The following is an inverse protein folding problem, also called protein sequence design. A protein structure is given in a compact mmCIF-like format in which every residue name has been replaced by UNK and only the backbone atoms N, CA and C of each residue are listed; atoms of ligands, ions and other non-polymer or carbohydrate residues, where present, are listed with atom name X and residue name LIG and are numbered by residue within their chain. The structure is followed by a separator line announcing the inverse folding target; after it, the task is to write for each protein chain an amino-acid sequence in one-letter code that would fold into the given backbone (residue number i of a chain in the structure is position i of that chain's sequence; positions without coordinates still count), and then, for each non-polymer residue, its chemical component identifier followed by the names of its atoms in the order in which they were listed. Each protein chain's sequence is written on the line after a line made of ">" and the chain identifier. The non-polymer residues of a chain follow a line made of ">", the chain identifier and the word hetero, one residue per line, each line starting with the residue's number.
data_IF_740269312233
#
_entry.id   IF_740269312233
#
_cell.length_a   1.000
_cell.length_b   1.000
_cell.length_c   1.000
_cell.angle_alpha   90.00
_cell.angle_beta   90.00
_cell.angle_gamma   90.00
#
_symmetry.space_group_name_H-M   'P 1'
#
loop_
_entity.id
_entity.type
_entity.pdbx_description
1 polymer ?
#
# COMPACT_ATOMS: atom_id res chain seq x y z
N UNK A 1 9.12 2.58 -29.35
CA UNK A 1 8.94 3.62 -28.48
C UNK A 1 7.74 3.70 -27.72
N UNK A 2 7.73 3.44 -26.13
CA UNK A 2 6.34 3.36 -25.30
C UNK A 2 6.37 4.81 -24.81
N UNK A 3 5.13 5.39 -24.80
CA UNK A 3 5.19 7.02 -24.68
C UNK A 3 5.00 6.61 -23.19
N UNK A 4 5.16 7.71 -22.42
CA UNK A 4 4.85 8.05 -20.81
C UNK A 4 3.89 8.11 -20.68
N UNK A 5 2.44 6.99 -20.14
CA UNK A 5 1.09 7.67 -19.69
C UNK A 5 1.32 8.81 -18.54
N UNK A 6 0.78 9.63 -19.57
CA UNK A 6 -0.07 11.07 -18.39
C UNK A 6 -0.66 10.37 -17.23
N UNK A 7 -0.34 10.64 -15.81
CA UNK A 7 -1.07 10.00 -15.16
C UNK A 7 -2.14 11.33 -15.17
N UNK A 8 -3.10 11.11 -15.26
CA UNK A 8 -3.98 12.17 -14.97
C UNK A 8 -4.65 11.78 -13.60
N UNK A 9 -5.12 12.64 -12.82
CA UNK A 9 -5.29 12.10 -11.57
C UNK A 9 -6.71 11.99 -11.47
N UNK A 10 -7.56 11.75 -12.38
CA UNK A 10 -8.89 11.29 -11.91
C UNK A 10 -9.07 9.65 -12.23
N UNK A 11 -9.64 9.10 -11.17
CA UNK A 11 -10.03 7.58 -10.81
C UNK A 11 -11.58 7.31 -11.78
N UNK A 12 -12.00 8.37 -11.34
CA UNK A 12 -13.38 8.12 -11.95
C UNK A 12 -13.38 8.47 -13.41
N UNK A 13 -12.37 9.16 -14.36
CA UNK A 13 -12.37 9.47 -15.66
C UNK A 13 -11.51 8.16 -16.17
N UNK A 14 -11.15 7.18 -15.44
CA UNK A 14 -10.51 6.22 -15.81
C UNK A 14 -11.22 4.79 -16.13
N UNK A 15 -12.90 5.16 -16.03
CA UNK A 15 -13.83 3.70 -16.00
C UNK A 15 -13.42 2.54 -15.04
N UNK A 16 -13.13 2.30 -14.31
CA UNK A 16 -12.29 1.22 -13.35
C UNK A 16 -13.31 1.55 -12.17
N UNK A 17 -14.15 2.47 -11.80
CA UNK A 17 -14.70 2.72 -10.76
C UNK A 17 -15.81 2.16 -10.68
N UNK A 18 -16.35 0.95 -10.37
CA UNK A 18 -17.33 -0.03 -9.62
C UNK A 18 -17.81 0.63 -7.93
N UNK A 19 -18.97 1.43 -7.95
CA UNK A 19 -19.39 1.54 -7.06
C UNK A 19 -19.92 0.30 -6.08
N UNK A 20 -19.99 -0.56 -6.62
CA UNK A 20 -20.60 -1.87 -5.65
C UNK A 20 -19.39 -2.45 -4.89
N UNK A 21 -18.57 -2.53 -5.31
CA UNK A 21 -17.07 -2.80 -4.70
C UNK A 21 -16.58 -2.06 -3.22
N UNK A 22 -17.32 -0.87 -3.41
CA UNK A 22 -16.89 -0.06 -2.64
C UNK A 22 -18.24 -0.29 -1.29
N UNK A 23 -18.57 -1.07 -1.59
CA UNK A 23 -20.06 -1.54 -0.33
C UNK A 23 -19.33 -2.69 -0.12
N UNK A 24 -18.78 -3.40 -0.20
CA UNK A 24 -18.39 -5.08 0.17
C UNK A 24 -17.87 -4.45 1.20
N UNK A 25 -17.64 -6.02 2.60
CA UNK A 25 -17.23 -5.97 3.60
C UNK A 25 -15.62 -6.19 3.65
N UNK A 26 -14.72 -6.59 2.12
CA UNK A 26 -13.91 -6.74 1.52
C UNK A 26 -13.63 -6.35 0.35
N UNK A 27 -13.76 -4.72 -0.22
CA UNK A 27 -13.42 -3.89 -1.26
C UNK A 27 -12.04 -4.94 -1.58
N UNK A 28 -12.09 -5.37 -2.48
CA UNK A 28 -10.74 -5.98 -3.32
C UNK A 28 -10.52 -4.49 -4.82
N UNK A 29 -9.34 -4.44 -4.78
CA UNK A 29 -8.96 -3.41 -6.12
C UNK A 29 -9.07 -4.48 -7.89
N UNK A 30 -9.32 -3.99 -8.51
CA UNK A 30 -9.78 -4.57 -9.88
C UNK A 30 -8.16 -4.50 -10.24
N UNK A 31 -8.21 -5.78 -11.68
CA UNK A 31 -6.65 -5.68 -11.96
C UNK A 31 -6.22 -4.61 -12.46
N UNK A 32 -6.69 -3.95 -13.22
CA UNK A 32 -6.67 -2.15 -13.80
C UNK A 32 -6.43 -1.45 -12.89
N UNK A 33 -6.77 -1.21 -11.53
CA UNK A 33 -5.70 -0.39 -10.49
C UNK A 33 -4.95 -0.82 -9.38
N UNK A 34 -5.15 -2.25 -9.92
CA UNK A 34 -3.65 -3.21 -9.20
C UNK A 34 -2.31 -2.75 -10.14
N UNK A 35 -2.57 -2.62 -11.63
CA UNK A 35 -1.40 -2.46 -12.02
C UNK A 35 -1.04 -1.20 -12.28
N UNK A 36 -1.94 -0.13 -11.90
CA UNK A 36 -1.69 1.12 -11.99
C UNK A 36 -1.07 1.48 -10.47
N UNK A 37 -1.25 0.87 -9.93
CA UNK A 37 -0.72 1.45 -8.61
C UNK A 37 0.49 0.84 -8.24
N UNK A 38 0.87 -0.03 -9.07
CA UNK A 38 1.91 -0.71 -8.74
C UNK A 38 2.93 -0.03 -9.73
N UNK A 39 2.90 0.71 -10.77
CA UNK A 39 3.20 1.61 -11.92
C UNK A 39 3.91 3.10 -11.99
N UNK A 40 2.75 3.27 -10.69
CA UNK A 40 2.61 4.42 -9.86
C UNK A 40 3.99 4.15 -8.54
N UNK A 41 3.88 3.32 -7.35
CA UNK A 41 4.76 2.79 -6.89
C UNK A 41 6.14 2.70 -7.58
N UNK A 42 5.98 2.33 -8.50
CA UNK A 42 7.60 1.95 -9.29
C UNK A 42 8.13 3.16 -9.28
N UNK A 43 7.40 4.12 -9.92
CA UNK A 43 8.10 5.79 -10.85
C UNK A 43 7.90 6.29 -9.60
N UNK A 44 7.56 6.19 -8.44
CA UNK A 44 7.80 7.10 -7.14
C UNK A 44 9.07 6.55 -6.38
N UNK A 45 9.18 5.14 -6.18
CA UNK A 45 10.47 4.45 -5.60
C UNK A 45 12.07 4.97 -6.40
N UNK A 46 11.99 5.15 -7.68
CA UNK A 46 12.80 5.94 -8.34
C UNK A 46 13.23 7.56 -7.94
N UNK A 47 12.43 7.83 -7.27
CA UNK A 47 12.09 9.40 -6.64
C UNK A 47 12.39 9.65 -5.63
N UNK A 48 11.99 8.86 -4.89
CA UNK A 48 12.01 9.32 -3.34
C UNK A 48 13.75 8.80 -3.05
N UNK A 49 14.09 9.31 -2.16
CA UNK A 49 15.67 9.43 -1.07
C UNK A 49 15.24 8.52 -0.67
N UNK A 50 16.69 7.88 -0.54
CA UNK A 50 17.02 6.96 0.49
C UNK A 50 17.35 7.37 1.84
N UNK A 51 16.06 7.10 2.42
CA UNK A 51 16.02 7.73 4.13
C UNK A 51 16.45 6.24 4.82
N UNK A 52 17.80 6.52 5.68
CA UNK A 52 18.35 5.65 6.86
C UNK A 52 16.91 5.09 7.33
N UNK A 53 16.84 3.83 7.95
CA UNK A 53 15.87 3.23 8.69
C UNK A 53 16.26 3.37 10.01
N UNK A 54 15.55 4.51 10.46
CA UNK A 54 15.70 4.74 11.66
C UNK A 54 14.98 3.71 12.70
N UNK A 55 15.97 3.24 13.79
CA UNK A 55 15.71 2.43 14.88
C UNK A 55 14.35 3.35 15.77
N UNK A 56 13.10 2.75 15.38
CA UNK A 56 12.01 3.05 16.22
C UNK A 56 12.90 2.73 18.14
N UNK A 57 12.81 3.98 18.74
CA UNK A 57 13.86 3.61 20.30
C UNK A 57 12.22 3.18 20.80
N UNK A 58 11.36 3.10 20.19
CA UNK A 58 9.99 1.90 20.85
C UNK A 58 10.30 0.42 21.01
N UNK A 59 10.59 -0.20 22.59
CA UNK A 59 10.98 -1.38 22.02
C UNK A 59 9.39 -2.38 22.29
N UNK A 60 8.69 -1.83 21.99
CA UNK A 60 7.17 -2.62 21.35
C UNK A 60 7.86 -3.81 20.38
N UNK A 61 7.25 -5.07 20.88
CA UNK A 61 7.46 -6.33 19.83
C UNK A 61 7.35 -6.41 18.03
N UNK A 62 6.24 -5.34 17.80
CA UNK A 62 5.86 -5.41 16.56
C UNK A 62 7.18 -4.15 15.88
N UNK A 63 7.51 -3.42 16.60
CA UNK A 63 8.73 -2.36 16.12
C UNK A 63 9.89 -3.18 15.61
N UNK A 64 10.15 -4.28 16.43
CA UNK A 64 11.50 -5.34 16.60
C UNK A 64 11.01 -6.30 14.82
N UNK A 65 10.09 -6.69 15.45
CA UNK A 65 9.59 -7.47 14.05
C UNK A 65 9.21 -6.50 12.30
N UNK A 66 9.11 -5.51 12.73
CA UNK A 66 9.58 -4.43 11.48
C UNK A 66 10.56 -4.86 11.10
N UNK A 67 11.48 -3.83 11.74
CA UNK A 67 12.50 -4.03 11.55
C UNK A 67 14.01 -5.62 10.87
N UNK A 68 13.42 -6.23 11.41
CA UNK A 68 13.95 -7.84 11.27
C UNK A 68 13.16 -8.13 9.96
N UNK A 69 11.92 -7.93 9.56
CA UNK A 69 11.67 -7.80 8.34
C UNK A 69 12.17 -7.04 7.39
N UNK A 70 12.50 -5.58 7.46
CA UNK A 70 12.87 -4.35 6.36
C UNK A 70 14.70 -4.91 6.57
N UNK A 71 15.08 -5.94 7.18
CA UNK A 71 16.69 -6.67 7.43
C UNK A 71 16.58 -8.05 6.78
N UNK A 72 15.65 -8.49 6.31
CA UNK A 72 15.60 -10.18 5.78
C UNK A 72 15.88 -9.78 4.16
N UNK A 73 16.38 -11.08 3.88
CA UNK A 73 16.61 -11.21 2.43
C UNK A 73 16.02 -11.45 1.57
N UNK A 74 15.91 -11.05 -0.03
CA UNK A 74 14.50 -11.26 -0.63
C UNK A 74 14.03 -12.67 -0.62
N UNK A 75 14.94 -13.57 -0.26
CA UNK A 75 14.89 -14.92 -0.71
C UNK A 75 14.44 -15.77 0.62
N UNK A 76 13.74 -14.68 1.94
CA UNK A 76 12.98 -15.38 2.57
C UNK A 76 12.06 -15.84 2.36
N UNK A 77 11.88 -16.83 3.36
CA UNK A 77 10.34 -17.76 2.83
C UNK A 77 9.11 -16.35 3.58
N UNK A 78 8.15 -16.41 2.83
CA UNK A 78 7.07 -16.02 3.60
C UNK A 78 7.13 -14.19 3.36
N UNK A 79 8.32 -13.41 3.25
CA UNK A 79 8.49 -11.80 3.45
C UNK A 79 7.20 -11.19 2.58
N UNK A 80 6.53 -11.90 1.28
CA UNK A 80 5.35 -11.27 0.83
C UNK A 80 4.32 -11.15 1.98
N UNK A 81 3.83 -12.28 2.51
CA UNK A 81 3.07 -12.20 4.00
C UNK A 81 3.45 -11.20 5.02
N UNK A 82 4.21 -11.40 5.45
CA UNK A 82 4.81 -10.27 6.38
C UNK A 82 4.82 -9.16 5.69
N UNK A 83 5.17 -8.17 4.74
CA UNK A 83 5.16 -7.55 4.44
C UNK A 83 3.68 -6.97 4.62
N UNK A 84 2.25 -7.60 3.61
CA UNK A 84 1.36 -7.17 3.53
C UNK A 84 0.76 -7.51 5.18
N UNK A 85 1.18 -7.97 6.20
CA UNK A 85 1.06 -8.18 7.31
C UNK A 85 1.23 -6.25 7.90
N UNK A 86 2.37 -6.51 8.30
CA UNK A 86 2.62 -4.93 8.68
C UNK A 86 2.65 -3.66 8.11
N UNK A 87 2.12 -3.89 6.82
CA UNK A 87 1.39 -2.83 5.77
C UNK A 87 0.24 -2.63 6.21
N UNK A 88 -0.82 -3.04 6.56
CA UNK A 88 -1.53 -2.88 6.71
C UNK A 88 -1.86 -1.38 7.47
N UNK A 89 -2.36 -0.97 7.38
CA UNK A 89 -2.85 0.93 7.82
C UNK A 89 -4.14 0.46 8.39
N UNK A 90 -4.82 0.49 9.86
CA UNK A 90 -6.08 0.22 10.40
C UNK A 90 -6.70 1.53 9.45
N UNK A 91 -8.07 1.45 8.99
CA UNK A 91 -9.42 1.88 8.91
C UNK A 91 -9.86 2.18 7.19
N UNK A 92 -11.03 1.56 6.48
CA UNK A 92 -11.30 2.35 5.88
C UNK A 92 -10.89 4.31 5.66
N UNK A 93 -10.39 4.49 5.01
CA UNK A 93 -10.49 6.39 4.95
C UNK A 93 -11.37 7.08 4.85
N UNK A 94 -12.70 6.24 4.67
CA UNK A 94 -14.10 6.65 4.97
C UNK A 94 -14.42 6.76 6.29
N UNK A 95 -14.07 5.47 6.95
CA UNK A 95 -14.82 5.19 8.47
C UNK A 95 -14.36 6.13 9.16
N UNK A 96 -15.16 7.39 9.05
CA UNK A 96 -15.05 7.64 10.15
C UNK A 96 -16.08 6.98 11.45
N UNK A 97 -15.43 6.53 12.95
CA UNK A 97 -16.15 6.70 13.87
C UNK A 97 -17.51 7.53 13.67
N UNK A 98 -18.75 6.55 13.65
CA UNK A 98 -19.93 7.33 14.37
C UNK A 98 -19.71 7.39 15.78
N UNK A 99 -19.65 8.31 16.40
CA UNK A 99 -19.50 8.41 18.29
C UNK A 99 -21.46 8.25 17.68
N UNK A 100 -21.24 6.71 18.29
CA UNK A 100 -22.63 6.92 18.87
C UNK A 100 -22.54 6.00 20.14
N UNK A 101 -23.38 7.07 20.87
CA UNK A 101 -23.89 7.57 22.36
C UNK A 101 -23.59 6.37 23.39
#
# INVERSE_FOLDING_TARGET
>A
SSSPVSVSGDFVSLGDYDPSTALCDSPVLSDAQIRRLSSCAMAICQKIPRYPRKLVQNKKRVSKEVLDLLSASADSPNRLAEYRKYSAIYGRFDAKRKPDK
#
